data_IF_820114423493
#
_entry.id   IF_820114423493
#
_cell.length_a   1.000
_cell.length_b   1.000
_cell.length_c   1.000
_cell.angle_alpha   90.00
_cell.angle_beta   90.00
_cell.angle_gamma   90.00
#
_symmetry.space_group_name_H-M   'P 1'
#
loop_
_entity.id
_entity.type
_entity.pdbx_description
1 polymer ?
#
# COMPACT_ATOMS: atom_id res chain seq x y z
N UNK A 1 16.96 17.61 -27.15
CA UNK A 1 16.69 18.22 -25.86
C UNK A 1 15.18 17.70 -25.06
N UNK A 2 15.08 16.83 -24.04
CA UNK A 2 13.24 17.48 -23.58
C UNK A 2 12.13 18.22 -23.67
N UNK A 3 11.24 17.78 -23.80
CA UNK A 3 10.08 18.77 -23.93
C UNK A 3 9.71 19.65 -22.53
N UNK A 4 10.62 19.25 -21.53
CA UNK A 4 10.42 20.31 -19.95
C UNK A 4 11.65 21.17 -20.30
N UNK A 5 12.58 20.60 -21.01
CA UNK A 5 13.81 21.88 -21.10
C UNK A 5 13.06 23.05 -21.93
N UNK A 6 11.86 22.84 -23.06
CA UNK A 6 11.99 23.85 -23.43
C UNK A 6 10.69 24.77 -23.32
N UNK A 7 10.06 24.48 -21.81
CA UNK A 7 9.09 25.52 -20.84
C UNK A 7 10.13 25.74 -19.93
N UNK A 8 11.29 25.60 -19.66
CA UNK A 8 11.98 26.30 -18.49
C UNK A 8 12.68 27.11 -18.88
N UNK A 9 13.14 26.87 -20.86
CA UNK A 9 14.43 28.08 -20.78
C UNK A 9 14.31 28.92 -20.92
N UNK A 10 12.47 29.82 -21.33
CA UNK A 10 12.76 30.76 -21.30
C UNK A 10 13.00 31.84 -19.47
N UNK A 11 12.68 31.23 -18.74
CA UNK A 11 12.62 31.39 -17.15
C UNK A 11 14.17 31.48 -16.76
N UNK A 12 14.84 30.60 -17.58
CA UNK A 12 16.67 30.19 -17.17
C UNK A 12 17.27 31.80 -17.57
N UNK A 13 16.62 32.02 -18.93
CA UNK A 13 17.73 33.05 -19.57
C UNK A 13 17.25 34.70 -18.92
N UNK A 14 16.07 34.28 -18.31
CA UNK A 14 15.72 35.93 -17.47
C UNK A 14 16.52 35.99 -16.24
N UNK A 15 17.14 34.96 -15.46
CA UNK A 15 17.82 34.70 -14.56
C UNK A 15 19.84 34.87 -14.33
N UNK A 16 20.17 35.74 -14.79
CA UNK A 16 21.94 36.23 -14.53
C UNK A 16 22.68 35.20 -15.41
N UNK A 17 23.61 36.04 -16.41
CA UNK A 17 24.09 35.59 -17.01
C UNK A 17 25.19 33.73 -16.64
N UNK A 18 25.56 34.25 -15.55
CA UNK A 18 25.83 33.13 -14.65
C UNK A 18 25.45 32.10 -14.61
N UNK A 19 23.81 32.11 -14.17
CA UNK A 19 23.31 30.92 -13.88
C UNK A 19 22.74 30.36 -15.43
N UNK A 20 23.45 30.29 -16.35
CA UNK A 20 23.00 30.15 -17.96
C UNK A 20 24.05 29.71 -18.41
N UNK A 21 25.32 29.64 -17.67
CA UNK A 21 26.89 29.53 -17.69
C UNK A 21 26.67 27.90 -17.35
N UNK A 22 25.99 28.17 -15.97
CA UNK A 22 26.67 26.50 -15.21
C UNK A 22 25.20 25.96 -15.44
N UNK A 23 23.78 26.01 -15.67
CA UNK A 23 22.98 25.25 -16.82
C UNK A 23 23.75 24.71 -17.95
N UNK A 24 24.13 25.44 -18.65
CA UNK A 24 24.86 24.91 -19.66
C UNK A 24 26.13 23.75 -19.53
N UNK A 25 26.78 24.17 -18.39
CA UNK A 25 28.11 22.94 -18.45
C UNK A 25 28.01 21.74 -17.54
N UNK A 26 26.58 22.05 -16.95
CA UNK A 26 25.76 20.90 -16.10
C UNK A 26 24.99 19.72 -17.18
N UNK A 27 24.41 20.37 -18.11
CA UNK A 27 24.34 19.91 -19.67
C UNK A 27 25.20 19.33 -20.38
N UNK A 28 26.60 19.57 -20.37
CA UNK A 28 27.74 19.31 -21.10
C UNK A 28 27.73 17.97 -20.04
N UNK A 29 27.83 17.85 -18.70
CA UNK A 29 28.54 16.86 -17.65
C UNK A 29 27.56 15.72 -17.83
N UNK A 30 25.71 15.98 -18.02
CA UNK A 30 25.16 15.16 -18.12
C UNK A 30 25.37 14.44 -19.70
N UNK A 31 25.25 15.34 -20.53
CA UNK A 31 25.56 14.84 -22.17
C UNK A 31 27.06 13.80 -21.62
N UNK A 32 28.08 13.87 -21.47
CA UNK A 32 28.96 13.28 -21.35
C UNK A 32 29.18 11.86 -20.68
N UNK A 33 28.30 11.82 -18.96
CA UNK A 33 28.27 10.34 -18.82
C UNK A 33 27.23 9.47 -19.56
N UNK A 34 26.63 9.70 -21.12
CA UNK A 34 25.76 9.05 -21.81
C UNK A 34 24.47 8.66 -20.96
N UNK A 35 24.14 9.21 -19.84
CA UNK A 35 22.82 9.36 -19.50
C UNK A 35 21.59 10.05 -20.07
N UNK A 36 20.98 9.30 -20.39
CA UNK A 36 19.81 9.18 -21.23
C UNK A 36 18.65 9.63 -20.00
N UNK A 37 18.18 10.95 -20.02
CA UNK A 37 16.80 10.74 -19.25
C UNK A 37 15.71 9.50 -19.11
N UNK A 38 15.94 8.81 -19.39
CA UNK A 38 15.01 7.57 -19.79
C UNK A 38 15.41 6.65 -18.64
N UNK A 39 16.82 6.69 -18.65
CA UNK A 39 17.51 5.44 -17.21
C UNK A 39 16.60 5.97 -15.99
N UNK A 40 16.77 7.19 -16.16
CA UNK A 40 16.01 8.23 -14.61
C UNK A 40 15.39 7.38 -13.96
N UNK A 41 14.29 6.95 -15.22
CA UNK A 41 12.77 6.94 -14.85
C UNK A 41 12.43 5.65 -15.57
N UNK A 42 13.41 4.47 -15.04
CA UNK A 42 13.25 2.80 -15.87
C UNK A 42 12.30 2.91 -14.21
N UNK A 43 11.05 3.16 -14.33
CA UNK A 43 9.96 3.10 -13.45
C UNK A 43 9.56 1.39 -13.41
N UNK A 44 11.17 0.56 -12.72
CA UNK A 44 10.38 -0.62 -12.76
C UNK A 44 9.12 -1.17 -12.59
N UNK A 45 7.88 -1.54 -13.37
CA UNK A 45 6.64 -1.83 -13.07
C UNK A 45 6.66 -3.28 -12.02
N UNK A 46 6.86 -3.16 -10.83
CA UNK A 46 6.61 -4.19 -10.28
C UNK A 46 4.80 -4.66 -9.80
N UNK A 47 4.83 -5.57 -10.97
CA UNK A 47 3.73 -6.31 -10.70
C UNK A 47 3.40 -6.98 -9.76
N UNK A 48 2.48 -5.76 -8.74
CA UNK A 48 2.01 -6.73 -7.40
C UNK A 48 0.82 -7.17 -7.38
N UNK A 49 1.03 -8.54 -7.06
CA UNK A 49 -0.52 -9.65 -6.54
C UNK A 49 -0.85 -9.01 -5.34
N UNK A 50 -2.44 -9.48 -5.04
CA UNK A 50 -2.69 -9.58 -3.53
C UNK A 50 -2.38 -10.46 -2.94
N UNK A 51 -1.49 -10.33 -2.16
CA UNK A 51 -1.31 -11.08 -0.78
C UNK A 51 -2.28 -11.20 0.91
N UNK A 52 -3.06 -12.41 0.51
CA UNK A 52 -3.73 -12.14 1.40
C UNK A 52 -3.56 -12.39 3.13
N UNK A 53 -1.77 -12.82 3.20
CA UNK A 53 -1.12 -12.87 4.54
C UNK A 53 -1.38 -11.19 5.08
N UNK A 54 -0.22 -10.12 3.89
CA UNK A 54 -0.49 -9.16 3.94
C UNK A 54 -1.77 -8.30 4.16
N UNK A 55 -2.71 -8.84 3.73
CA UNK A 55 -4.19 -8.19 4.09
C UNK A 55 -4.40 -8.14 5.20
N UNK A 56 -4.47 -9.28 5.75
CA UNK A 56 -4.80 -9.67 7.02
C UNK A 56 -4.06 -8.94 8.42
N UNK A 57 -2.52 -8.77 8.14
CA UNK A 57 -1.34 -8.63 8.65
C UNK A 57 -1.79 -6.87 8.50
N UNK A 58 -1.72 -6.27 7.96
CA UNK A 58 -2.60 -4.79 7.75
C UNK A 58 -3.61 -4.80 8.81
N UNK A 59 -4.54 -5.49 8.60
CA UNK A 59 -5.78 -5.38 9.27
C UNK A 59 -5.24 -5.16 10.80
N UNK A 60 -4.70 -6.27 11.64
CA UNK A 60 -4.20 -6.40 12.82
C UNK A 60 -2.72 -4.77 12.97
N UNK A 61 -2.13 -4.56 11.93
CA UNK A 61 -1.30 -3.65 12.57
C UNK A 61 -1.92 -2.34 12.61
N UNK A 62 -3.08 -1.75 11.74
CA UNK A 62 -4.11 -1.29 11.83
C UNK A 62 -4.89 -1.24 13.46
N UNK A 63 -5.14 -2.42 13.79
CA UNK A 63 -6.40 -2.45 15.21
C UNK A 63 -5.58 -1.89 15.97
N UNK A 64 -4.07 -2.40 16.15
CA UNK A 64 -3.34 -2.41 17.01
C UNK A 64 -2.43 -1.23 17.71
N UNK A 65 -2.70 -0.14 16.76
CA UNK A 65 -2.16 1.20 16.56
C UNK A 65 -3.37 2.51 15.86
N UNK A 66 -4.50 2.04 16.01
CA UNK A 66 -5.17 3.24 15.83
C UNK A 66 -6.55 3.21 17.03
N UNK A 67 -6.86 4.73 17.42
CA UNK A 67 -8.02 4.34 18.29
C UNK A 67 -8.19 6.28 18.54
N UNK A 68 -9.08 5.81 19.68
CA UNK A 68 -9.58 7.43 19.73
C UNK A 68 -9.14 8.41 19.56
N UNK A 69 -8.75 9.50 18.64
CA UNK A 69 -7.62 10.10 18.48
C UNK A 69 -6.24 9.90 18.32
N UNK A 70 -6.42 8.66 17.99
CA UNK A 70 -4.84 8.23 17.51
C UNK A 70 -4.98 7.33 16.31
N UNK A 71 -4.10 7.73 15.35
CA UNK A 71 -4.00 7.47 14.23
C UNK A 71 -2.79 6.13 13.80
N UNK A 72 -2.39 6.07 13.02
CA UNK A 72 -1.54 5.10 12.74
C UNK A 72 -0.46 5.71 11.20
N UNK A 73 0.77 6.37 11.42
CA UNK A 73 1.47 6.68 10.44
C UNK A 73 2.78 6.19 9.75
N UNK A 74 2.26 5.34 8.74
CA UNK A 74 2.75 4.62 8.19
C UNK A 74 3.80 5.12 6.60
N UNK A 75 5.27 5.18 6.94
CA UNK A 75 6.19 3.95 7.45
C UNK A 75 6.61 4.08 8.71
N UNK A 76 6.21 5.86 9.12
CA UNK A 76 7.09 6.26 10.50
C UNK A 76 6.94 5.35 12.01
N UNK A 77 5.87 5.10 11.92
CA UNK A 77 5.52 4.07 13.19
C UNK A 77 5.58 2.39 12.57
N UNK A 78 6.07 2.06 11.64
CA UNK A 78 6.42 1.11 11.05
C UNK A 78 7.00 -0.20 12.04
N UNK A 79 7.67 0.16 13.03
CA UNK A 79 8.68 -0.63 14.05
C UNK A 79 7.15 -0.84 15.62
N UNK A 80 6.28 -0.39 15.54
CA UNK A 80 5.37 -0.63 16.56
C UNK A 80 4.13 -1.37 15.38
N UNK A 81 4.23 -2.12 14.38
CA UNK A 81 3.25 -2.93 13.34
C UNK A 81 4.37 -4.60 13.57
N UNK A 82 4.87 -5.22 14.52
CA UNK A 82 5.60 -6.31 14.19
C UNK A 82 5.14 -7.36 12.81
N UNK A 83 3.83 -7.31 13.04
CA UNK A 83 3.23 -8.49 12.04
C UNK A 83 3.33 -8.10 10.44
N UNK A 84 4.15 -6.80 10.43
CA UNK A 84 4.38 -6.31 8.76
C UNK A 84 5.95 -6.23 8.78
N UNK A 85 6.72 -7.07 9.53
CA UNK A 85 7.81 -6.60 9.41
C UNK A 85 8.98 -7.94 8.18
N UNK A 86 7.95 -8.94 8.26
CA UNK A 86 8.59 -9.49 6.84
C UNK A 86 8.09 -9.21 5.43
N UNK A 87 7.47 -8.35 4.76
CA UNK A 87 7.23 -7.85 4.17
C UNK A 87 8.05 -6.29 3.61
N UNK A 88 7.83 -5.84 2.33
CA UNK A 88 8.51 -5.26 1.56
C UNK A 88 8.20 -3.99 1.90
N UNK A 89 8.39 -2.97 1.46
CA UNK A 89 7.81 -1.63 1.99
C UNK A 89 6.81 -0.96 0.98
N UNK A 90 7.04 -1.76 -0.43
CA UNK A 90 6.73 -1.65 -1.40
C UNK A 90 5.06 -2.78 -1.55
N UNK A 91 4.92 -3.93 -0.88
CA UNK A 91 3.90 -4.37 -0.64
C UNK A 91 3.10 -3.97 0.79
N UNK A 92 3.69 -3.99 1.69
CA UNK A 92 2.90 -3.06 2.81
C UNK A 92 1.91 -1.77 2.22
N UNK A 93 2.55 -0.69 1.40
CA UNK A 93 1.84 0.34 1.42
C UNK A 93 0.80 -0.22 -0.19
N UNK A 94 1.08 -0.74 -1.02
CA UNK A 94 0.56 -1.30 -1.54
C UNK A 94 -1.05 -1.86 -1.18
N UNK A 95 -0.79 -3.22 0.40
CA UNK A 95 -2.14 -3.88 0.65
C UNK A 95 -3.00 -2.49 1.72
N UNK A 96 -2.09 -1.57 2.22
CA UNK A 96 -3.10 -0.90 2.85
C UNK A 96 -3.72 0.02 1.92
N UNK A 97 -2.83 0.25 0.45
CA UNK A 97 -4.42 1.19 -0.20
C UNK A 97 -5.03 0.38 -0.86
N UNK A 98 -4.97 -1.40 -1.13
CA UNK A 98 -5.97 -2.07 -1.39
C UNK A 98 -7.56 -2.48 -0.13
N UNK A 99 -6.55 -2.15 0.96
CA UNK A 99 -7.46 -2.35 2.20
C UNK A 99 -8.55 -1.04 2.09
N UNK A 100 -7.68 0.19 1.99
CA UNK A 100 -8.75 1.37 1.47
C UNK A 100 -9.54 1.25 0.47
N UNK A 101 -9.07 1.32 -0.85
CA UNK A 101 -10.11 0.48 -1.73
C UNK A 101 -11.13 -0.39 -1.85
N UNK A 102 -10.74 -1.09 -0.57
CA UNK A 102 -12.06 -2.04 -0.13
C UNK A 102 -12.60 -1.82 1.03
N UNK A 103 -12.55 -0.81 1.47
CA UNK A 103 -13.67 0.00 2.60
C UNK A 103 -13.46 -0.75 3.92
N UNK A 104 -12.03 -1.67 4.21
CA UNK A 104 -11.79 -1.85 5.02
C UNK A 104 -11.05 -1.36 6.24
N UNK A 105 -10.58 -0.30 5.47
CA UNK A 105 -9.65 0.88 6.27
C UNK A 105 -9.81 2.31 6.37
N UNK A 106 -10.05 3.44 6.90
CA UNK A 106 -10.09 4.68 6.51
C UNK A 106 -8.52 5.03 6.54
N UNK A 107 -8.71 5.68 5.31
CA UNK A 107 -7.45 7.00 5.16
C UNK A 107 -7.61 8.14 6.00
N UNK A 108 -6.70 8.44 6.57
CA UNK A 108 -7.06 10.10 6.70
C UNK A 108 -5.81 11.35 6.17
N UNK A 109 -4.83 10.62 5.12
CA UNK A 109 -3.89 11.48 4.61
C UNK A 109 -2.94 10.52 3.94
N UNK A 110 -2.84 10.89 2.78
CA UNK A 110 -1.35 10.49 1.94
C UNK A 110 -0.97 11.44 1.43
N UNK A 111 0.34 11.57 1.94
CA UNK A 111 0.89 13.50 1.72
C UNK A 111 2.04 13.33 0.29
N UNK A 112 2.77 13.99 -0.42
CA UNK A 112 3.50 14.31 -1.59
C UNK A 112 4.79 13.46 -1.38
N UNK A 113 4.92 12.98 -0.05
CA UNK A 113 6.47 12.21 0.34
C UNK A 113 5.69 10.47 0.20
N UNK A 114 4.37 10.21 0.23
CA UNK A 114 3.82 9.03 0.19
C UNK A 114 3.23 8.35 1.54
N UNK A 115 4.17 8.97 2.56
CA UNK A 115 3.41 8.44 3.86
C UNK A 115 1.54 8.25 3.94
N UNK A 116 1.05 7.32 4.81
CA UNK A 116 0.14 7.22 4.71
C UNK A 116 -0.82 6.83 6.29
N UNK A 117 -1.65 8.24 6.31
CA UNK A 117 -2.66 8.33 7.63
C UNK A 117 -3.49 7.50 7.46
N UNK A 118 -3.33 6.57 8.74
CA UNK A 118 -4.52 5.29 8.69
C UNK A 118 -5.21 5.75 9.92
N UNK A 119 -6.61 6.21 9.84
CA UNK A 119 -7.46 6.89 10.98
C UNK A 119 -7.92 5.18 12.05
N UNK A 120 -8.51 4.64 11.25
CA UNK A 120 -9.08 3.28 11.75
C UNK A 120 -9.95 2.25 10.91
N UNK A 121 -9.79 1.08 11.72
CA UNK A 121 -10.67 -0.04 10.31
C UNK A 121 -11.98 0.68 10.28
N UNK A 122 -12.91 0.10 9.36
CA UNK A 122 -14.26 0.44 8.91
C UNK A 122 -15.09 -0.45 9.77
N UNK A 123 -16.36 -0.40 9.87
CA UNK A 123 -16.98 -1.44 10.60
C UNK A 123 -17.06 -3.05 9.36
N UNK A 124 -16.65 -2.67 8.24
CA UNK A 124 -16.42 -3.72 7.52
C UNK A 124 -15.16 -4.27 7.81
N UNK A 125 -14.07 -3.68 7.94
CA UNK A 125 -12.45 -4.10 8.64
C UNK A 125 -12.94 -5.16 9.82
N UNK A 126 -13.62 -4.12 10.57
CA UNK A 126 -13.58 -5.19 11.66
C UNK A 126 -14.58 -6.61 11.98
N UNK A 127 -15.39 -6.59 11.22
CA UNK A 127 -16.41 -7.31 11.08
C UNK A 127 -15.30 -8.76 9.98
N UNK A 128 -14.74 -8.37 8.90
CA UNK A 128 -13.56 -9.35 8.50
C UNK A 128 -12.62 -9.24 8.90
N UNK A 129 -11.76 -8.77 9.67
CA UNK A 129 -10.78 -8.77 10.82
C UNK A 129 -11.41 -10.09 11.97
N UNK A 130 -12.53 -9.83 12.97
CA UNK A 130 -12.71 -10.43 13.75
C UNK A 130 -14.10 -12.28 13.29
N UNK A 131 -13.79 -12.20 11.92
CA UNK A 131 -13.85 -13.63 11.81
C UNK A 131 -13.03 -14.26 10.96
N UNK A 132 -11.55 -14.14 10.50
CA UNK A 132 -10.59 -14.13 10.26
C UNK A 132 -9.55 -14.46 11.37
N UNK A 133 -9.75 -14.00 12.79
CA UNK A 133 -9.09 -13.53 13.37
C UNK A 133 -8.08 -14.90 14.14
N UNK A 134 -9.00 -15.98 14.27
CA UNK A 134 -8.37 -17.16 14.34
C UNK A 134 -7.96 -18.28 13.02
N UNK A 135 -6.27 -18.15 13.74
CA UNK A 135 -5.07 -19.23 12.37
C UNK A 135 -6.13 -20.59 11.99
N UNK A 136 -7.28 -20.90 13.11
CA UNK A 136 -7.59 -22.31 12.51
C UNK A 136 -9.05 -21.69 11.23
N UNK A 137 -9.65 -20.58 11.74
CA UNK A 137 -10.31 -20.18 10.61
C UNK A 137 -9.89 -19.19 9.30
N UNK A 138 -8.97 -18.56 9.89
CA UNK A 138 -7.80 -18.34 8.57
C UNK A 138 -7.29 -19.49 7.56
N UNK A 139 -6.63 -20.21 8.10
CA UNK A 139 -6.42 -21.53 7.46
C UNK A 139 -7.65 -21.85 6.75
N UNK A 140 -8.58 -22.08 6.79
CA UNK A 140 -10.06 -22.63 6.34
C UNK A 140 -10.07 -21.42 5.05
N UNK A 141 -10.25 -20.51 5.22
CA UNK A 141 -10.73 -19.44 4.52
C UNK A 141 -9.70 -19.57 3.14
N UNK A 142 -8.27 -20.08 3.50
CA UNK A 142 -7.05 -19.94 2.88
C UNK A 142 -7.52 -21.21 1.85
N UNK A 143 -7.51 -22.14 2.40
CA UNK A 143 -7.53 -23.56 1.71
C UNK A 143 -9.01 -23.26 0.83
N UNK A 144 -10.31 -22.88 1.42
CA UNK A 144 -11.78 -23.26 0.12
C UNK A 144 -10.94 -21.70 -0.57
N UNK A 145 -10.44 -20.88 -0.61
CA UNK A 145 -10.01 -19.62 -1.45
C UNK A 145 -9.47 -20.47 -2.77
N UNK A 146 -8.41 -20.86 -2.44
CA UNK A 146 -7.55 -21.65 -3.28
C UNK A 146 -7.64 -22.54 -3.90
N UNK A 147 -9.07 -23.91 -3.58
CA UNK A 147 -9.24 -24.99 -3.71
C UNK A 147 -10.67 -24.20 -5.38
N UNK A 148 -11.25 -22.93 -4.54
CA UNK A 148 -12.29 -22.12 -6.40
C UNK A 148 -11.34 -21.11 -6.93
N UNK A 149 -10.02 -21.19 -6.85
CA UNK A 149 -8.98 -20.18 -7.52
C UNK A 149 -9.52 -18.18 -7.56
N UNK A 150 -9.75 -17.85 -6.18
CA UNK A 150 -10.54 -16.77 -5.64
C UNK A 150 -10.01 -16.67 -4.43
N UNK A 151 -9.03 -15.45 -5.10
CA UNK A 151 -8.71 -14.26 -3.81
C UNK A 151 -8.94 -13.44 -3.12
N UNK A 152 -9.34 -12.33 -4.14
CA UNK A 152 -10.40 -11.23 -4.01
C UNK A 152 -10.26 -10.83 -2.74
N UNK A 153 -9.92 -9.67 -2.27
CA UNK A 153 -10.40 -9.40 -0.84
C UNK A 153 -12.13 -9.82 -0.52
N UNK A 154 -13.12 -8.99 -2.02
CA UNK A 154 -14.35 -9.88 -1.81
C UNK A 154 -15.20 -11.09 -1.70
N UNK A 155 -14.13 -12.06 -1.77
CA UNK A 155 -14.06 -13.99 -1.95
C UNK A 155 -13.85 -13.96 -0.94
N UNK A 156 -12.67 -13.35 -0.31
CA UNK A 156 -12.01 -13.70 1.18
C UNK A 156 -13.19 -13.48 2.15
N UNK A 157 -13.55 -12.30 1.98
CA UNK A 157 -14.79 -12.16 2.98
C UNK A 157 -15.86 -13.09 3.23
N UNK A 158 -16.23 -13.36 2.13
CA UNK A 158 -17.00 -13.94 1.73
C UNK A 158 -17.33 -15.52 2.27
N UNK A 159 -16.10 -16.04 1.69
CA UNK A 159 -16.07 -17.38 2.66
C UNK A 159 -15.76 -17.43 3.92
N UNK A 160 -15.13 -15.93 4.48
CA UNK A 160 -14.69 -16.01 6.09
C UNK A 160 -16.39 -16.09 6.89
N UNK A 161 -17.04 -14.97 6.10
CA UNK A 161 -18.12 -14.91 6.40
C UNK A 161 -19.32 -16.48 6.88
N UNK A 162 -19.13 -16.64 5.53
CA UNK A 162 -19.61 -18.83 5.54
C UNK A 162 -18.73 -19.36 6.30
N UNK A 163 -17.96 -19.85 6.73
CA UNK A 163 -17.01 -20.45 7.56
C UNK A 163 -17.88 -19.98 9.13
N UNK A 164 -17.77 -18.79 9.45
CA UNK A 164 -18.11 -18.42 10.34
C UNK A 164 -19.58 -18.64 10.54
N UNK A 165 -20.66 -18.45 9.49
CA UNK A 165 -22.21 -18.81 9.81
C UNK A 165 -22.09 -20.61 9.90
N UNK A 166 -21.06 -21.60 9.33
CA UNK A 166 -21.16 -23.10 9.31
C UNK A 166 -20.67 -23.08 11.04
N UNK A 167 -19.87 -22.72 11.74
CA UNK A 167 -19.19 -22.98 13.10
C UNK A 167 -20.28 -22.42 14.00
N UNK A 168 -20.92 -21.62 13.74
CA UNK A 168 -22.13 -20.95 14.52
C UNK A 168 -23.25 -22.23 14.84
N UNK A 169 -24.17 -22.57 13.54
CA UNK A 169 -24.77 -23.40 13.23
C UNK A 169 -24.40 -25.39 13.81
N UNK A 170 -23.08 -25.39 13.77
CA UNK A 170 -22.63 -27.03 14.45
C UNK A 170 -22.20 -26.17 15.57
N UNK A 171 -22.14 -25.51 16.58
CA UNK A 171 -22.34 -25.21 18.14
C UNK A 171 -23.40 -25.02 18.11
N UNK A 172 -24.66 -24.45 17.42
CA UNK A 172 -26.07 -24.50 18.24
C UNK A 172 -26.73 -25.62 17.56
N UNK A 173 -26.46 -26.65 16.93
CA UNK A 173 -26.87 -27.78 16.81
C UNK A 173 -27.89 -27.80 15.76
N UNK A 174 -27.51 -26.73 14.72
CA UNK A 174 -28.60 -26.43 14.01
C UNK A 174 -28.53 -26.67 12.55
#
# INVERSE_FOLDING_TARGET
>A
MPAIFRQILPVLLSLSPTLYLIFHHFCSILSLQGVEASEYYERRTISMQLNPNCVRDVLIAVEANTGYNIYFDYPKERDNAPSLSTYSDDEIRYHILQCAKANLIELKSRDLAGNLGITDLTPNGHEFLANIRSDTVWNNVKEVSSKIGSTSISALAQIASGTITALIKYQLGI
#
